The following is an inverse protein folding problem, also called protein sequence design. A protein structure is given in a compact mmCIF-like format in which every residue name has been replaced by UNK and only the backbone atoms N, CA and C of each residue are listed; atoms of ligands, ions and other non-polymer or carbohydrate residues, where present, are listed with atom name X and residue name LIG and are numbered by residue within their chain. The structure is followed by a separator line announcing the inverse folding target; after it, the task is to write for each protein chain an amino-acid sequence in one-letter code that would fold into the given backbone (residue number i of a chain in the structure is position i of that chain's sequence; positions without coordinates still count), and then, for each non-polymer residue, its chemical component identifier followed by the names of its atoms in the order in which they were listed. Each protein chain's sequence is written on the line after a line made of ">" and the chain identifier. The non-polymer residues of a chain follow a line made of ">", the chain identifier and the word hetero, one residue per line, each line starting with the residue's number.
data_IF_299007879182
#
_entry.id   IF_299007879182
#
_cell.length_a   1.000
_cell.length_b   1.000
_cell.length_c   1.000
_cell.angle_alpha   90.00
_cell.angle_beta   90.00
_cell.angle_gamma   90.00
#
_symmetry.space_group_name_H-M   'P 1'
#
loop_
_entity.id
_entity.type
_entity.pdbx_description
1 polymer ?
#
# COMPACT_ATOMS: atom_id res chain seq x y z
N UNK A 1 1.32 1.03 24.37
CA UNK A 1 1.38 0.51 23.66
C UNK A 1 1.13 0.92 22.16
N UNK A 2 2.10 1.98 21.55
CA UNK A 2 1.25 2.81 20.26
C UNK A 2 1.83 1.97 19.13
N UNK A 3 1.13 1.92 18.21
CA UNK A 3 0.75 1.28 16.95
C UNK A 3 1.25 1.63 15.39
N UNK A 4 1.97 1.97 15.06
CA UNK A 4 2.22 2.56 13.72
C UNK A 4 1.82 1.22 12.26
N UNK A 5 1.24 2.04 11.38
CA UNK A 5 1.52 1.86 10.02
C UNK A 5 1.81 2.31 8.92
N UNK A 6 3.01 1.38 8.43
CA UNK A 6 3.96 1.55 7.57
C UNK A 6 3.00 1.30 5.56
N UNK A 7 3.12 2.36 5.25
CA UNK A 7 2.40 2.24 4.48
C UNK A 7 3.60 2.03 2.76
N UNK A 8 3.61 0.68 2.00
CA UNK A 8 4.25 0.63 0.82
C UNK A 8 4.06 1.18 -0.44
N UNK A 9 4.96 1.10 -0.92
CA UNK A 9 4.72 1.90 -2.75
C UNK A 9 4.23 0.64 -3.58
N UNK A 10 3.46 0.81 -4.57
CA UNK A 10 2.93 0.37 -5.34
C UNK A 10 1.85 0.70 -6.40
N UNK A 11 2.51 2.43 -6.57
CA UNK A 11 1.55 2.60 -7.63
C UNK A 11 0.05 2.93 -7.45
N UNK A 12 -0.74 2.57 -8.81
CA UNK A 12 -1.90 2.18 -9.06
C UNK A 12 -2.75 1.69 -7.63
N UNK A 13 -2.08 0.40 -7.57
CA UNK A 13 -2.51 -0.19 -6.21
C UNK A 13 -2.62 0.06 -5.17
N UNK A 14 -2.16 1.56 -4.43
CA UNK A 14 -2.09 2.57 -3.24
C UNK A 14 -3.43 2.27 -2.82
N UNK A 15 -4.63 2.30 -3.45
CA UNK A 15 -5.39 2.11 -3.08
C UNK A 15 -6.26 1.45 -1.94
N UNK A 16 -5.61 0.39 -2.52
CA UNK A 16 -5.85 -0.95 -1.28
C UNK A 16 -5.42 -0.59 0.17
N UNK A 17 -4.41 0.60 0.17
CA UNK A 17 -4.43 1.19 1.42
C UNK A 17 -5.39 1.97 2.07
N UNK A 18 -6.26 2.55 1.76
CA UNK A 18 -7.22 2.90 1.98
C UNK A 18 -8.34 1.82 2.75
N UNK A 19 -8.98 0.43 2.22
CA UNK A 19 -9.37 -0.73 2.59
C UNK A 19 -8.69 -0.93 4.00
N UNK A 20 -7.00 -1.35 3.66
CA UNK A 20 -6.86 -1.88 5.05
C UNK A 20 -7.18 -1.05 6.19
N UNK A 21 -6.41 0.55 6.22
CA UNK A 21 -6.69 1.17 7.14
C UNK A 21 -7.93 1.35 7.73
N UNK A 22 -8.97 1.29 6.92
CA UNK A 22 -10.41 1.50 7.43
C UNK A 22 -10.97 0.25 8.05
N UNK A 23 -10.44 -0.80 7.61
CA UNK A 23 -10.65 -2.16 8.26
C UNK A 23 -9.85 -2.21 9.63
N UNK A 24 -8.66 -1.93 9.79
CA UNK A 24 -8.03 -2.03 11.26
C UNK A 24 -8.67 -1.10 11.76
N UNK A 25 -9.05 0.18 11.64
CA UNK A 25 -9.97 1.08 12.29
C UNK A 25 -11.24 -0.11 13.05
N UNK A 26 -12.36 -0.70 12.19
CA UNK A 26 -13.07 -1.56 12.35
C UNK A 26 -13.00 -2.54 12.93
N UNK A 27 -11.85 -2.78 13.60
CA UNK A 27 -11.43 -4.10 14.00
C UNK A 27 -11.20 -3.37 15.55
N UNK A 28 -10.81 -1.95 16.04
CA UNK A 28 -10.71 -1.25 16.95
C UNK A 28 -9.24 -0.84 16.51
N UNK A 29 -8.40 -1.50 16.18
CA UNK A 29 -6.65 -0.85 15.87
C UNK A 29 -6.86 0.88 15.54
N UNK A 30 -6.15 0.65 16.75
CA UNK A 30 -6.14 2.54 17.04
C UNK A 30 -4.14 2.74 16.78
N UNK A 31 -4.93 3.13 15.21
CA UNK A 31 -2.94 3.69 14.63
C UNK A 31 -2.65 4.86 15.20
N UNK A 32 -1.71 4.97 15.89
CA UNK A 32 -1.32 6.03 16.09
C UNK A 32 -0.15 7.00 15.39
N UNK A 33 0.95 6.01 14.88
CA UNK A 33 1.74 6.83 13.57
C UNK A 33 1.56 6.01 12.19
N UNK A 34 2.05 6.83 11.10
CA UNK A 34 2.06 7.04 10.11
C UNK A 34 3.18 7.18 9.25
N UNK A 35 3.44 5.86 7.93
CA UNK A 35 5.16 6.12 7.50
C UNK A 35 4.48 5.78 6.52
N UNK A 36 5.17 6.64 5.50
CA UNK A 36 4.55 6.26 3.48
C UNK A 36 5.63 6.19 3.17
N UNK A 37 5.57 5.39 1.49
CA UNK A 37 6.39 5.83 0.48
C UNK A 37 5.96 5.59 -0.77
N UNK A 38 6.01 6.78 -1.92
CA UNK A 38 5.21 6.72 -3.12
C UNK A 38 3.77 6.71 -2.70
N UNK A 39 2.96 6.28 -3.42
CA UNK A 39 1.53 5.95 -3.20
C UNK A 39 1.15 5.86 -1.78
N UNK A 40 2.37 5.10 -1.14
CA UNK A 40 1.62 5.00 0.80
C UNK A 40 2.47 6.31 1.11
N UNK A 41 2.56 7.14 0.50
CA UNK A 41 2.99 8.46 1.48
C UNK A 41 1.83 9.31 0.88
N UNK A 42 1.95 9.14 -0.33
CA UNK A 42 0.07 9.98 -0.55
C UNK A 42 -1.33 9.56 0.02
N UNK A 43 -1.55 8.15 0.01
CA UNK A 43 -2.54 8.05 1.08
C UNK A 43 -2.43 7.99 2.50
N UNK A 44 -1.36 7.91 3.43
CA UNK A 44 -1.11 8.01 4.78
C UNK A 44 -0.80 9.57 4.83
N UNK A 45 -0.63 10.21 3.62
CA UNK A 45 -0.19 12.04 4.07
C UNK A 45 -2.13 11.98 4.36
N UNK A 46 -2.51 12.26 3.66
CA UNK A 46 -4.39 11.85 3.90
C UNK A 46 -4.90 11.16 5.14
N UNK A 47 -4.60 10.08 5.27
CA UNK A 47 -5.07 9.34 6.87
C UNK A 47 -4.80 10.45 7.68
N UNK A 48 -3.15 10.75 8.22
CA UNK A 48 -2.85 11.90 9.55
C UNK A 48 -2.94 12.90 9.30
N UNK A 49 -3.54 13.47 8.13
CA UNK A 49 -4.85 14.32 8.12
C UNK A 49 -6.38 14.45 7.82
N UNK A 50 -6.67 13.58 8.56
CA UNK A 50 -8.07 12.96 9.01
C UNK A 50 -8.91 13.22 7.79
N UNK A 51 -8.36 12.91 6.63
CA UNK A 51 -8.67 12.97 5.45
C UNK A 51 -9.42 12.11 4.16
N UNK A 52 -9.45 10.62 4.86
CA UNK A 52 -8.91 9.47 4.05
C UNK A 52 -10.78 9.59 3.48
N UNK A 53 -11.61 9.71 3.90
CA UNK A 53 -12.79 9.26 3.36
C UNK A 53 -12.96 9.84 2.17
N UNK A 54 -12.45 11.66 2.19
CA UNK A 54 -12.43 12.78 1.16
C UNK A 54 -11.74 11.85 0.16
N UNK A 55 -10.55 11.43 0.31
CA UNK A 55 -9.82 10.55 -0.70
C UNK A 55 -10.24 9.45 -1.15
N UNK A 56 -10.80 8.45 -0.52
CA UNK A 56 -11.36 7.35 -1.13
C UNK A 56 -12.91 7.58 -2.07
N UNK A 57 -13.51 8.68 -1.60
CA UNK A 57 -14.99 9.35 -2.77
C UNK A 57 -13.58 9.93 -3.52
N UNK A 58 -12.76 10.85 -3.66
CA UNK A 58 -12.32 11.45 -5.34
C UNK A 58 -11.60 10.01 -5.81
N UNK A 59 -10.86 9.29 -5.34
CA UNK A 59 -10.23 8.25 -5.96
C UNK A 59 -11.82 7.11 -6.39
N UNK A 60 -12.18 6.60 -5.99
CA UNK A 60 -13.66 6.07 -6.43
C UNK A 60 -14.74 6.78 -7.97
N UNK A 61 -14.44 7.92 -7.60
CA UNK A 61 -15.07 9.03 -8.82
C UNK A 61 -14.31 8.92 -10.18
N UNK A 62 -12.66 8.47 -10.06
CA UNK A 62 -11.82 8.63 -10.95
C UNK A 62 -12.12 7.80 -12.50
N UNK A 63 -12.42 8.35 -13.67
CA UNK A 63 -12.27 7.52 -14.75
C UNK A 63 -10.90 7.42 -15.03
N UNK A 64 -10.83 6.53 -16.21
CA UNK A 64 -9.78 6.43 -16.75
C UNK A 64 -8.83 7.63 -17.88
N UNK A 65 -9.92 8.54 -18.16
CA UNK A 65 -9.92 9.88 -19.15
C UNK A 65 -9.49 10.53 -17.94
N UNK A 66 -9.95 10.63 -16.37
CA UNK A 66 -9.82 11.64 -15.28
C UNK A 66 -8.15 11.42 -14.54
N UNK A 67 -8.17 9.95 -15.08
CA UNK A 67 -6.61 8.99 -14.70
C UNK A 67 -5.32 9.69 -15.57
N UNK A 68 -5.93 10.09 -16.54
CA UNK A 68 -4.77 10.25 -17.84
C UNK A 68 -4.89 11.86 -18.09
N UNK A 69 -5.75 12.28 -17.66
CA UNK A 69 -5.65 14.01 -17.53
C UNK A 69 -4.73 14.69 -16.27
N UNK A 70 -4.73 13.88 -15.12
CA UNK A 70 -4.53 14.24 -13.99
C UNK A 70 -2.74 13.78 -14.12
N UNK A 71 -2.16 12.68 -14.64
CA UNK A 71 -0.81 12.54 -14.95
C UNK A 71 -0.27 13.07 -16.10
N UNK A 72 -0.71 14.07 -16.77
CA UNK A 72 -0.63 15.21 -17.41
C UNK A 72 0.65 14.59 -18.61
N UNK A 73 -0.28 13.50 -19.07
CA UNK A 73 0.14 12.42 -20.04
C UNK A 73 0.56 13.59 -21.51
N UNK A 74 1.37 14.50 -21.77
CA UNK A 74 1.22 15.76 -23.04
C UNK A 74 2.95 15.78 -22.87
N UNK A 75 3.37 15.98 -24.31
CA UNK A 75 4.82 16.33 -24.84
C UNK A 75 5.58 17.79 -24.10
N UNK A 76 5.82 17.51 -22.84
CA UNK A 76 7.14 18.73 -22.93
C UNK A 76 8.19 18.59 -21.97
N UNK A 77 9.25 19.05 -22.42
CA UNK A 77 10.59 18.79 -22.23
C UNK A 77 10.75 18.68 -20.64
N UNK A 78 11.16 17.07 -20.59
CA UNK A 78 11.96 16.67 -19.72
C UNK A 78 11.38 15.63 -19.06
N UNK A 79 9.85 14.73 -19.09
CA UNK A 79 9.25 13.85 -18.30
C UNK A 79 7.99 13.27 -19.20
N UNK A 80 7.36 12.52 -18.72
CA UNK A 80 6.53 11.97 -19.81
C UNK A 80 5.16 11.90 -19.20
N UNK A 81 5.05 12.24 -18.02
CA UNK A 81 3.80 12.80 -17.18
C UNK A 81 4.24 13.88 -16.10
N UNK A 82 3.49 14.94 -15.74
CA UNK A 82 4.00 15.94 -15.35
C UNK A 82 3.80 15.85 -13.21
N UNK A 83 2.48 14.60 -13.08
CA UNK A 83 1.77 14.63 -12.39
C UNK A 83 1.38 15.89 -11.03
N UNK A 84 1.54 16.81 -11.56
CA UNK A 84 1.54 18.01 -11.06
C UNK A 84 0.03 17.99 -10.40
N UNK A 85 -0.44 17.51 -11.27
CA UNK A 85 -2.09 17.88 -10.81
C UNK A 85 -2.86 17.39 -9.73
N UNK A 86 -2.40 16.14 -9.78
CA UNK A 86 -2.16 14.94 -8.32
C UNK A 86 -1.95 15.80 -7.40
N UNK A 87 -1.14 16.02 -7.31
CA UNK A 87 0.04 16.55 -5.86
C UNK A 87 -0.88 18.10 -5.84
N UNK A 88 -1.13 18.37 -6.86
CA UNK A 88 -1.58 20.06 -6.40
C UNK A 88 -3.36 19.77 -5.30
N UNK A 89 -4.19 18.59 -5.98
CA UNK A 89 -5.36 17.92 -5.38
C UNK A 89 -4.91 17.65 -3.90
N UNK A 90 -3.51 16.82 -4.10
CA UNK A 90 -3.44 16.13 -2.62
C UNK A 90 -3.32 17.50 -1.51
N UNK A 91 -2.48 18.57 -2.07
CA UNK A 91 -2.12 19.98 -1.27
C UNK A 91 -3.36 20.63 -0.76
N UNK A 92 -4.10 20.74 -2.10
CA UNK A 92 -5.25 21.85 -1.74
C UNK A 92 -6.64 20.96 -0.55
N UNK A 93 -6.58 19.51 -0.73
CA UNK A 93 -7.77 18.87 -0.50
C UNK A 93 -8.08 18.14 0.80
N UNK A 94 -6.61 17.31 0.91
CA UNK A 94 -6.12 15.95 1.43
C UNK A 94 -5.21 15.73 2.47
N UNK A 95 -4.72 16.79 1.84
CA UNK A 95 -3.36 16.85 3.14
C UNK A 95 -3.50 18.32 4.27
N UNK A 96 -3.14 18.50 5.59
CA UNK A 96 -2.71 19.56 6.08
C UNK A 96 -1.25 19.92 4.95
N UNK A 97 -0.76 21.41 5.06
CA UNK A 97 -0.03 22.08 4.31
C UNK A 97 1.35 21.85 5.17
N UNK A 98 1.54 21.61 6.43
CA UNK A 98 2.25 21.16 7.28
C UNK A 98 2.51 19.76 7.98
N UNK A 99 3.49 19.34 8.11
CA UNK A 99 3.59 17.85 9.15
C UNK A 99 2.98 18.51 10.30
N UNK A 100 3.46 19.27 11.00
CA UNK A 100 3.80 19.70 12.66
C UNK A 100 1.44 20.32 12.52
N UNK A 101 1.01 20.43 11.56
CA UNK A 101 -0.42 20.49 11.28
C UNK A 101 -1.58 19.56 11.03
N UNK A 102 -0.60 18.22 11.47
CA UNK A 102 -1.46 16.65 11.02
C UNK A 102 -2.12 15.93 12.00
N UNK A 103 -2.82 15.23 12.36
CA UNK A 103 -3.79 15.04 13.03
C UNK A 103 -2.92 13.41 14.22
N UNK A 104 -1.73 13.25 13.53
CA UNK A 104 -1.34 11.85 13.46
C UNK A 104 0.30 12.27 12.47
N UNK A 105 1.31 11.44 13.59
CA UNK A 105 2.52 11.84 13.28
C UNK A 105 2.93 11.27 12.15
N UNK A 106 3.13 11.61 11.45
CA UNK A 106 3.48 11.06 9.80
C UNK A 106 5.00 11.01 9.46
N UNK A 107 5.76 10.41 8.47
CA UNK A 107 6.81 10.49 7.81
C UNK A 107 6.96 10.02 6.09
N UNK A 108 7.35 10.30 5.51
CA UNK A 108 7.84 9.97 4.19
C UNK A 108 9.03 9.96 3.47
N UNK A 109 9.10 8.94 2.70
CA UNK A 109 10.48 8.84 2.45
C UNK A 109 10.61 8.99 1.05
N UNK A 110 11.85 9.51 0.28
CA UNK A 110 12.47 9.93 -0.94
C UNK A 110 13.99 9.02 -0.97
N UNK A 111 13.99 9.50 -2.23
CA UNK A 111 15.82 9.13 -2.49
C UNK A 111 16.29 10.25 -3.01
N UNK A 112 17.54 10.41 -2.75
CA UNK A 112 18.65 11.16 -3.05
C UNK A 112 18.71 10.65 -4.35
N UNK A 113 18.79 11.01 -5.58
CA UNK A 113 19.28 10.49 -6.82
C UNK A 113 20.97 10.14 -7.10
N UNK A 114 21.93 10.83 -6.75
CA UNK A 114 23.13 10.47 -6.51
C UNK A 114 23.79 10.47 -5.77
N UNK A 115 23.53 10.47 -4.22
CA UNK A 115 24.13 9.37 -3.05
C UNK A 115 23.47 8.34 -3.09
N UNK A 116 22.20 7.92 -3.69
CA UNK A 116 21.42 6.66 -2.94
C UNK A 116 20.96 6.63 -1.75
N UNK A 117 20.97 7.82 -0.82
CA UNK A 117 20.79 7.73 0.53
C UNK A 117 19.07 8.06 0.20
N UNK A 118 18.24 7.72 1.54
CA UNK A 118 17.42 7.57 2.10
C UNK A 118 17.32 9.73 2.85
N UNK A 119 16.04 10.16 2.28
CA UNK A 119 15.88 11.43 2.81
C UNK A 119 14.22 11.25 3.25
N UNK A 120 14.11 11.63 4.33
CA UNK A 120 12.98 11.20 5.10
C UNK A 120 12.40 12.60 5.63
N UNK A 121 11.40 13.11 5.08
CA UNK A 121 10.86 13.75 5.98
C UNK A 121 9.61 13.69 7.09
N UNK A 122 9.52 14.45 8.12
CA UNK A 122 8.75 14.67 9.10
C UNK A 122 8.33 15.86 9.62
N UNK A 123 9.22 16.85 8.65
CA UNK A 123 8.89 18.63 9.08
C UNK A 123 8.41 18.90 7.88
N UNK A 124 7.93 20.26 8.18
CA UNK A 124 7.54 21.42 6.97
C UNK A 124 6.85 21.00 5.90
N UNK A 125 6.86 21.40 4.48
CA UNK A 125 5.58 20.99 3.84
C UNK A 125 5.55 19.52 3.01
N UNK A 126 4.29 19.35 3.84
CA UNK A 126 3.74 18.05 3.21
C UNK A 126 3.29 17.49 1.51
N UNK A 127 2.87 18.69 0.97
CA UNK A 127 2.46 18.54 -0.48
C UNK A 127 4.14 18.12 -1.52
N UNK A 128 5.35 19.14 -1.54
CA UNK A 128 6.95 18.87 -1.82
C UNK A 128 7.30 17.49 -1.23
N UNK A 129 6.96 17.27 -0.29
CA UNK A 129 7.34 15.85 0.81
C UNK A 129 7.32 14.80 -0.37
N UNK A 130 5.75 14.43 -0.36
CA UNK A 130 5.23 13.67 -0.97
C UNK A 130 5.58 13.57 -2.65
N UNK A 131 5.05 14.77 -2.95
CA UNK A 131 5.64 14.75 -4.61
C UNK A 131 7.14 14.36 -4.62
N UNK A 132 7.92 14.64 -3.93
CA UNK A 132 9.35 14.04 -3.80
C UNK A 132 9.35 12.51 -3.89
N UNK A 133 8.30 11.82 -3.19
CA UNK A 133 8.14 10.42 -2.52
C UNK A 133 7.41 9.99 -3.52
N UNK A 134 7.12 10.29 -4.13
CA UNK A 134 6.16 9.64 -5.51
C UNK A 134 6.79 9.96 -6.98
N UNK A 135 8.38 10.28 -6.86
CA UNK A 135 8.64 11.19 -8.30
C UNK A 135 9.56 9.34 -8.81
N UNK A 136 8.44 9.06 -9.14
CA UNK A 136 8.57 7.33 -9.83
C UNK A 136 9.87 7.77 -11.49
N UNK A 137 11.39 7.11 -11.19
CA UNK A 137 11.73 7.26 -12.22
C UNK A 137 11.32 7.25 -14.06
N UNK A 138 12.06 7.36 -14.88
CA UNK A 138 11.29 7.41 -16.20
C UNK A 138 9.95 7.75 -16.50
N UNK A 139 8.78 7.66 -15.22
CA UNK A 139 7.26 8.40 -15.01
C UNK A 139 7.15 9.76 -15.03
N UNK A 140 7.94 10.11 -13.88
CA UNK A 140 7.79 12.01 -13.15
C UNK A 140 8.85 11.62 -13.18
N UNK A 141 9.50 13.54 -13.02
CA UNK A 141 10.42 14.44 -13.42
C UNK A 141 11.30 14.39 -11.59
N UNK A 142 12.64 13.94 -11.87
CA UNK A 142 12.92 14.18 -10.18
C UNK A 142 12.58 15.79 -9.81
N UNK A 143 12.38 15.78 -8.17
CA UNK A 143 12.32 16.86 -7.71
C UNK A 143 13.39 17.60 -6.80
N UNK A 144 13.60 18.93 -7.19
CA UNK A 144 14.31 19.58 -6.57
C UNK A 144 14.40 19.95 -5.21
N UNK A 145 15.06 19.70 -4.20
CA UNK A 145 14.72 19.98 -2.77
C UNK A 145 16.26 20.36 -2.50
N UNK A 146 16.17 21.56 -1.87
CA UNK A 146 17.38 22.02 -1.02
C UNK A 146 18.29 21.95 -1.96
N UNK A 147 19.99 21.79 -1.67
CA UNK A 147 20.84 21.03 -2.48
C UNK A 147 20.83 19.64 -3.59
N UNK A 148 19.43 18.88 -3.44
CA UNK A 148 19.60 17.45 -3.81
C UNK A 148 18.54 17.53 -4.78
N UNK A 149 18.79 16.34 -5.48
CA UNK A 149 17.45 16.22 -6.75
C UNK A 149 16.87 14.76 -5.92
N UNK A 150 15.68 14.53 -5.80
CA UNK A 150 14.72 13.51 -5.23
C UNK A 150 14.55 12.72 -6.37
N UNK A 151 14.30 11.13 -5.86
CA UNK A 151 13.54 10.68 -6.45
C UNK A 151 12.29 9.57 -5.49
N UNK A 152 12.03 8.53 -6.68
CA UNK A 152 10.87 8.13 -5.64
C UNK A 152 11.45 7.09 -4.34
N UNK A 153 11.00 6.97 -2.99
CA UNK A 153 11.51 6.46 -2.10
C UNK A 153 11.91 4.76 -2.26
N UNK A 154 10.96 4.15 -3.00
CA UNK A 154 10.88 3.04 -3.32
C UNK A 154 11.90 2.58 -3.72
N UNK A 155 13.01 3.40 -4.42
CA UNK A 155 14.46 2.86 -4.56
C UNK A 155 15.31 2.53 -3.38
N UNK A 156 14.75 2.64 -2.13
CA UNK A 156 15.70 2.10 -0.84
C UNK A 156 15.15 1.93 -0.06
N UNK A 157 13.99 2.48 -0.17
CA UNK A 157 12.85 1.85 1.22
C UNK A 157 10.97 1.75 1.29
N UNK A 158 11.07 0.65 0.31
CA UNK A 158 9.62 0.58 -0.03
C UNK A 158 8.49 0.09 0.66
N UNK A 159 8.65 0.24 1.94
CA UNK A 159 8.06 -0.48 2.79
C UNK A 159 8.77 0.05 4.19
N UNK A 160 8.43 1.91 4.61
CA UNK A 160 8.69 2.35 5.67
C UNK A 160 8.67 1.58 7.21
N UNK A 161 9.36 0.39 7.27
CA UNK A 161 9.01 0.26 8.69
C UNK A 161 9.49 0.64 9.92
N UNK A 162 10.86 1.27 9.81
CA UNK A 162 11.81 1.94 10.69
C UNK A 162 11.47 3.21 10.81
N UNK A 163 10.56 3.64 9.59
CA UNK A 163 10.32 4.85 10.21
C UNK A 163 9.43 5.25 10.92
N UNK A 164 8.25 4.31 11.13
CA UNK A 164 7.67 4.30 12.50
C UNK A 164 7.95 3.92 13.73
N UNK A 165 9.50 3.03 13.02
CA UNK A 165 10.01 2.81 14.32
C UNK A 165 10.30 4.61 14.94
N UNK A 166 10.71 4.92 14.32
CA UNK A 166 11.71 5.84 14.20
C UNK A 166 10.43 7.26 15.16
N UNK A 167 9.18 7.19 14.92
CA UNK A 167 8.06 8.07 15.32
C UNK A 167 7.67 7.31 16.59
N UNK A 168 7.87 6.85 17.24
CA UNK A 168 8.00 6.09 18.21
C UNK A 168 6.69 4.75 18.55
N UNK A 169 6.52 4.09 17.38
CA UNK A 169 5.77 2.76 17.65
C UNK A 169 6.70 1.89 17.84
N UNK A 170 5.55 1.12 18.86
CA UNK A 170 5.76 -0.12 19.81
C UNK A 170 6.00 -1.27 19.11
N UNK A 171 4.51 -1.08 17.95
CA UNK A 171 4.32 -2.14 17.47
C UNK A 171 4.10 -1.99 15.75
N UNK A 172 4.04 -2.36 14.94
CA UNK A 172 3.92 -1.94 13.03
C UNK A 172 3.14 -2.96 12.44
N UNK A 173 2.32 -2.17 11.96
CA UNK A 173 1.90 -2.75 11.04
C UNK A 173 2.36 -2.63 9.41
N UNK A 174 2.88 -3.46 8.84
CA UNK A 174 3.42 -3.11 7.08
C UNK A 174 2.09 -3.69 6.15
N UNK A 175 1.76 -2.44 5.30
CA UNK A 175 1.60 -3.07 4.42
C UNK A 175 2.15 -3.38 2.30
N UNK A 176 2.83 -4.18 2.02
CA UNK A 176 3.55 -4.41 1.12
C UNK A 176 2.51 -4.92 -0.26
N UNK A 177 2.37 -3.85 -1.14
CA UNK A 177 1.56 -3.97 -2.55
C UNK A 177 2.42 -4.94 -3.75
N UNK A 178 3.32 -4.76 -3.48
CA UNK A 178 3.88 -5.97 -4.63
C UNK A 178 4.77 -7.21 -4.06
N UNK A 179 3.80 -7.90 -3.38
CA UNK A 179 3.85 -9.30 -2.47
C UNK A 179 4.03 -10.50 -3.90
N UNK A 180 3.44 -10.22 -4.44
CA UNK A 180 2.87 -11.09 -5.42
C UNK A 180 3.83 -11.35 -6.65
N UNK A 181 5.31 -10.63 -6.64
CA UNK A 181 6.37 -10.65 -7.46
C UNK A 181 7.33 -11.52 -7.08
N UNK A 182 6.64 -12.93 -7.01
CA UNK A 182 6.92 -14.32 -6.86
C UNK A 182 7.42 -15.17 -8.68
N UNK A 183 8.97 -15.48 -8.74
CA UNK A 183 9.12 -15.48 -10.05
C UNK A 183 8.50 -16.62 -11.18
N UNK A 184 7.90 -17.81 -9.57
CA UNK A 184 7.16 -18.71 -10.51
C UNK A 184 5.36 -18.46 -10.69
N UNK A 185 5.24 -17.54 -10.91
CA UNK A 185 3.80 -16.89 -10.57
C UNK A 185 3.90 -15.93 -12.16
N UNK A 186 5.14 -15.48 -12.53
CA UNK A 186 5.47 -14.60 -13.40
C UNK A 186 4.95 -15.36 -14.98
N UNK A 187 5.06 -16.81 -14.97
CA UNK A 187 4.39 -17.88 -16.29
C UNK A 187 3.20 -17.86 -16.25
N UNK A 188 2.44 -17.74 -15.53
CA UNK A 188 0.76 -17.46 -15.76
C UNK A 188 0.22 -16.25 -16.21
N UNK A 189 0.93 -15.32 -15.33
CA UNK A 189 0.44 -13.82 -15.53
C UNK A 189 1.24 -13.38 -16.96
N UNK A 190 1.86 -13.43 -17.58
CA UNK A 190 2.27 -12.84 -18.94
C UNK A 190 0.88 -12.90 -19.95
N UNK A 191 -0.11 -14.41 -19.38
CA UNK A 191 -0.97 -14.94 -20.10
C UNK A 191 -2.08 -13.83 -19.93
N UNK A 192 -2.00 -13.38 -18.71
CA UNK A 192 -3.67 -11.88 -18.49
C UNK A 192 -3.30 -10.88 -18.53
N UNK A 193 -2.03 -10.52 -18.45
CA UNK A 193 -1.89 -9.39 -19.21
C UNK A 193 -2.02 -8.47 -19.66
N UNK A 194 -2.26 -9.51 -21.21
CA UNK A 194 -2.20 -9.70 -22.53
C UNK A 194 -3.54 -9.54 -22.99
N UNK A 195 -4.53 -9.94 -22.11
CA UNK A 195 -6.34 -9.31 -22.15
C UNK A 195 -6.52 -8.56 -21.76
N UNK A 196 -6.00 -7.62 -20.78
CA UNK A 196 -6.33 -6.36 -20.02
C UNK A 196 -5.89 -5.20 -21.02
N UNK A 197 -4.96 -5.66 -22.11
CA UNK A 197 -4.16 -4.24 -22.91
C UNK A 197 -5.30 -4.01 -24.10
N UNK A 198 -6.03 -4.96 -24.87
CA UNK A 198 -6.57 -5.22 -25.66
C UNK A 198 -7.69 -3.76 -25.86
N UNK A 199 -8.00 -3.20 -24.92
CA UNK A 199 -8.54 -1.89 -24.64
C UNK A 199 -8.11 -0.14 -25.15
N UNK A 200 -6.90 -0.47 -24.66
CA UNK A 200 -6.19 1.05 -24.92
C UNK A 200 -5.19 0.82 -26.21
N UNK A 201 -5.86 0.46 -26.58
CA UNK A 201 -4.83 0.57 -28.76
C UNK A 201 -5.34 1.56 -29.95
N UNK A 202 -5.93 2.89 -28.94
CA UNK A 202 -6.32 4.13 -30.04
C UNK A 202 -5.73 5.12 -30.24
N UNK A 203 -4.23 5.64 -29.50
CA UNK A 203 -3.79 6.73 -28.71
C UNK A 203 -2.59 7.43 -29.47
N UNK A 204 -1.95 6.60 -29.79
CA UNK A 204 -1.01 6.86 -30.87
C UNK A 204 -0.21 6.21 -31.81
N UNK A 205 -0.41 7.50 -33.11
CA UNK A 205 -0.46 7.24 -34.58
C UNK A 205 0.39 7.84 -35.28
N UNK A 206 1.35 8.92 -34.56
CA UNK A 206 1.82 10.32 -34.98
C UNK A 206 2.93 10.44 -34.47
N UNK A 207 4.37 10.07 -34.25
CA UNK A 207 5.21 10.53 -33.77
C UNK A 207 6.66 9.60 -34.39
N UNK A 208 7.71 10.03 -34.51
CA UNK A 208 9.15 9.92 -34.84
C UNK A 208 9.75 8.48 -34.48
N UNK A 209 10.63 7.71 -35.23
CA UNK A 209 11.28 6.21 -34.83
C UNK A 209 11.97 6.01 -33.52
N UNK A 210 12.34 7.43 -33.04
CA UNK A 210 12.98 7.08 -31.35
C UNK A 210 11.52 6.77 -30.38
N UNK A 211 10.68 7.70 -30.78
CA UNK A 211 9.35 7.67 -29.90
C UNK A 211 8.77 6.29 -30.04
N UNK A 212 8.53 5.52 -31.18
CA UNK A 212 8.24 4.26 -31.06
C UNK A 212 8.67 3.15 -30.27
N UNK A 213 10.43 3.31 -30.45
CA UNK A 213 11.03 2.50 -29.62
C UNK A 213 10.81 2.17 -27.92
N UNK A 214 10.76 3.77 -27.61
CA UNK A 214 10.54 3.78 -25.99
C UNK A 214 9.04 3.13 -26.05
N UNK A 215 7.88 3.43 -26.96
CA UNK A 215 6.44 3.13 -27.06
C UNK A 215 6.30 1.77 -27.51
N UNK A 216 7.09 1.05 -28.24
CA UNK A 216 7.09 0.02 -28.60
C UNK A 216 5.56 -0.85 -28.00
N UNK A 217 4.26 -1.17 -28.40
CA UNK A 217 3.64 -2.27 -28.29
C UNK A 217 4.26 -3.57 -27.82
N UNK A 218 4.15 -4.36 -26.44
CA UNK A 218 4.51 -5.73 -26.20
C UNK A 218 4.10 -6.66 -26.78
N UNK A 219 5.42 -7.24 -27.89
CA UNK A 219 5.17 -8.35 -28.27
C UNK A 219 3.74 -9.35 -27.96
N UNK A 220 2.75 -9.69 -29.06
CA UNK A 220 1.67 -10.55 -28.96
C UNK A 220 2.62 -12.03 -28.80
N UNK A 221 2.17 -12.18 -27.98
CA UNK A 221 2.19 -14.08 -27.65
C UNK A 221 3.62 -14.65 -27.83
N UNK A 222 4.31 -15.43 -27.02
CA UNK A 222 5.67 -16.14 -27.53
C UNK A 222 6.89 -16.22 -28.21
N UNK A 223 6.58 -14.66 -28.83
CA UNK A 223 7.75 -14.47 -30.25
C UNK A 223 8.33 -13.79 -29.35
N UNK A 224 9.80 -14.51 -30.04
CA UNK A 224 11.17 -13.56 -29.52
C UNK A 224 11.74 -12.21 -30.22
N UNK A 225 10.58 -11.42 -30.08
CA UNK A 225 10.82 -10.27 -29.75
C UNK A 225 10.99 -9.32 -28.53
N UNK A 226 12.27 -8.33 -28.80
CA UNK A 226 12.19 -7.62 -27.98
C UNK A 226 11.68 -6.97 -27.21
N UNK A 227 11.35 -6.40 -25.69
CA UNK A 227 10.28 -5.68 -25.01
C UNK A 227 10.77 -3.91 -25.59
N UNK A 228 10.23 -3.34 -25.37
CA UNK A 228 10.23 -2.01 -25.34
C UNK A 228 10.68 -0.97 -24.52
N UNK A 229 12.29 -0.58 -24.23
CA UNK A 229 12.79 0.32 -23.42
C UNK A 229 11.66 0.47 -21.84
N UNK A 230 10.99 1.23 -22.45
CA UNK A 230 10.38 1.50 -21.14
C UNK A 230 9.73 0.43 -20.14
N UNK A 231 8.96 -0.85 -20.96
CA UNK A 231 8.48 -2.13 -19.98
C UNK A 231 9.98 -2.63 -19.73
N UNK A 232 11.15 -2.46 -19.98
CA UNK A 232 12.56 -3.30 -19.32
C UNK A 232 12.84 -2.83 -18.51
N UNK A 233 12.69 -0.96 -18.46
CA UNK A 233 13.08 0.02 -17.30
C UNK A 233 11.97 -0.18 -16.08
N UNK A 234 10.58 -0.35 -16.73
CA UNK A 234 9.90 -0.31 -14.99
C UNK A 234 9.82 -2.05 -14.51
N UNK A 235 9.81 -3.21 -15.27
CA UNK A 235 10.28 -4.34 -14.86
C UNK A 235 11.67 -4.42 -14.30
N UNK A 236 12.29 -3.86 -14.75
CA UNK A 236 13.73 -3.72 -13.75
C UNK A 236 13.57 -3.22 -12.82
N UNK A 237 12.63 -2.23 -12.59
CA UNK A 237 12.53 -1.48 -11.15
C UNK A 237 11.64 -2.23 -10.32
N UNK A 238 10.86 -2.77 -10.63
CA UNK A 238 10.09 -3.43 -9.92
C UNK A 238 10.71 -4.68 -9.41
N UNK A 239 11.70 -5.45 -10.07
CA UNK A 239 12.77 -6.47 -9.39
C UNK A 239 13.54 -5.97 -8.83
N UNK A 240 13.94 -4.79 -8.96
CA UNK A 240 15.13 -4.30 -7.57
C UNK A 240 14.56 -3.46 -6.86
N UNK A 241 12.91 -3.07 -6.88
CA UNK A 241 12.25 -2.95 -5.36
C UNK A 241 11.70 -4.29 -4.99
N UNK A 242 11.14 -5.15 -5.72
CA UNK A 242 10.56 -6.17 -4.90
C UNK A 242 12.61 -6.99 -3.80
N UNK A 243 13.51 -6.99 -4.43
CA UNK A 243 14.51 -7.13 -3.59
C UNK A 243 14.93 -6.79 -2.40
N UNK A 244 14.66 -5.25 -2.86
CA UNK A 244 14.86 -3.56 -1.40
C UNK A 244 14.23 -4.20 -0.59
N UNK A 245 13.10 -4.50 -0.97
CA UNK A 245 11.80 -4.51 -0.21
C UNK A 245 12.17 -5.78 1.00
N UNK A 246 12.76 -6.93 0.55
CA UNK A 246 12.73 -8.46 1.03
C UNK A 246 14.12 -7.93 2.27
N UNK A 247 14.99 -7.34 1.32
CA UNK A 247 16.24 -6.98 2.18
C UNK A 247 15.84 -5.80 3.76
N UNK A 248 15.50 -5.08 3.29
CA UNK A 248 14.67 -4.15 4.55
C UNK A 248 14.10 -5.16 5.55
N UNK A 249 12.66 -5.39 4.72
CA UNK A 249 11.74 -6.44 5.80
C UNK A 249 12.60 -7.60 6.47
N UNK A 250 13.54 -8.16 6.15
CA UNK A 250 14.40 -9.20 6.87
C UNK A 250 14.95 -7.91 8.32
N UNK A 251 15.48 -7.02 8.09
CA UNK A 251 16.84 -5.89 8.83
C UNK A 251 15.99 -5.84 9.80
N UNK A 252 14.48 -5.24 9.62
CA UNK A 252 13.48 -4.14 9.80
C UNK A 252 12.24 -5.16 9.51
N UNK A 253 11.88 -6.38 10.21
CA UNK A 253 10.55 -6.92 10.47
C UNK A 253 9.39 -5.64 11.17
N UNK A 254 8.66 -6.00 10.19
CA UNK A 254 6.84 -5.33 11.05
C UNK A 254 6.53 -6.70 12.24
N UNK A 255 5.54 -6.30 13.23
CA UNK A 255 4.97 -7.24 13.82
C UNK A 255 3.98 -8.06 12.64
N UNK A 256 2.95 -7.10 12.01
CA UNK A 256 2.25 -7.99 11.33
C UNK A 256 2.35 -7.54 9.66
N UNK A 257 2.70 -8.38 8.64
CA UNK A 257 2.66 -7.88 7.21
C UNK A 257 1.61 -8.24 6.48
N UNK A 258 0.69 -7.24 6.20
CA UNK A 258 -0.51 -7.34 5.31
C UNK A 258 0.47 -7.19 3.62
N UNK A 259 -0.40 -7.97 3.02
CA UNK A 259 0.14 -7.95 1.71
C UNK A 259 -1.07 -8.60 0.71
N UNK A 260 -2.02 -7.55 0.08
CA UNK A 260 -2.89 -7.78 -0.68
C UNK A 260 -3.04 -8.24 -2.18
N UNK A 261 -3.15 -9.15 -2.27
CA UNK A 261 -3.23 -10.19 -3.97
C UNK A 261 -3.39 -9.07 -4.90
N UNK A 262 -3.14 -8.16 -5.73
CA UNK A 262 -3.14 -6.83 -6.48
C UNK A 262 -2.21 -7.21 -8.04
N UNK A 263 -1.58 -9.19 -8.06
CA UNK A 263 -1.34 -9.00 -9.69
C UNK A 263 -1.82 -8.70 -10.87
N UNK A 264 -2.84 -8.36 -11.02
CA UNK A 264 -4.03 -8.17 -12.03
C UNK A 264 -3.96 -6.60 -11.97
N UNK A 265 -3.48 -5.77 -11.30
CA UNK A 265 -3.93 -4.39 -10.72
C UNK A 265 -2.43 -3.86 -11.95
N UNK A 266 -2.64 -3.18 -13.31
CA UNK A 266 -1.69 -2.06 -13.52
C UNK A 266 -1.05 -1.59 -13.13
N UNK A 267 -0.01 -0.52 -13.21
CA UNK A 267 0.59 0.57 -13.02
C UNK A 267 -0.40 1.66 -12.90
N UNK A 268 -1.57 1.86 -14.18
CA UNK A 268 -2.23 3.13 -14.47
C UNK A 268 -3.20 2.86 -14.09
N UNK A 269 -3.88 1.87 -13.95
CA UNK A 269 -5.12 1.24 -13.03
C UNK A 269 -5.90 2.28 -12.07
N UNK A 270 -5.93 3.76 -12.12
CA UNK A 270 -6.42 4.19 -10.47
C UNK A 270 -8.01 4.36 -10.85
N UNK A 271 -8.32 4.13 -11.80
CA UNK A 271 -9.70 3.50 -11.91
C UNK A 271 -10.77 2.58 -11.38
N UNK A 272 -9.67 1.45 -11.02
CA UNK A 272 -10.04 0.63 -10.44
C UNK A 272 -9.87 0.80 -8.67
N UNK A 273 -10.51 1.80 -8.00
CA UNK A 273 -10.46 2.02 -6.68
C UNK A 273 -11.06 1.40 -5.78
N UNK A 274 -12.42 1.10 -6.43
CA UNK A 274 -13.44 0.22 -4.95
C UNK A 274 -12.75 -1.46 -5.14
N UNK A 275 -12.19 -1.97 -6.27
CA UNK A 275 -12.44 -3.09 -6.32
C UNK A 275 -10.51 -3.48 -5.30
N UNK A 276 -9.83 -2.71 -5.21
CA UNK A 276 -8.88 -2.09 -4.55
C UNK A 276 -8.93 -2.32 -3.52
N UNK A 277 -9.99 -1.26 -3.08
CA UNK A 277 -9.92 -1.04 -1.13
C UNK A 277 -10.84 -2.25 -0.63
N UNK A 278 -11.51 -2.98 -1.42
CA UNK A 278 -12.63 -4.14 -0.88
C UNK A 278 -11.53 -5.40 -0.91
N UNK A 279 -10.06 -5.63 -2.05
CA UNK A 279 -9.04 -6.30 -1.88
C UNK A 279 -8.40 -5.86 -0.17
N UNK A 280 -7.91 -5.14 -0.30
CA UNK A 280 -7.51 -4.64 1.05
C UNK A 280 -8.07 -4.80 2.43
N UNK A 281 -9.44 -4.86 2.53
CA UNK A 281 -10.14 -5.12 3.34
C UNK A 281 -10.17 -6.87 3.53
N UNK A 282 -10.48 -7.25 2.34
CA UNK A 282 -10.28 -9.13 2.67
C UNK A 282 -9.16 -9.08 3.74
N UNK A 283 -8.19 -8.98 3.44
CA UNK A 283 -6.69 -9.55 3.72
C UNK A 283 -6.95 -9.27 5.05
N UNK A 284 -7.25 -7.90 5.06
CA UNK A 284 -7.30 -7.55 6.73
C UNK A 284 -8.13 -8.36 7.93
N UNK A 285 -9.58 -8.69 7.11
CA UNK A 285 -10.23 -9.54 7.58
C UNK A 285 -9.58 -11.33 7.41
N UNK A 286 -8.75 -11.45 7.03
CA UNK A 286 -8.24 -13.00 7.17
C UNK A 286 -7.52 -12.91 8.37
N UNK A 287 -6.77 -11.49 8.62
CA UNK A 287 -5.59 -11.37 9.38
C UNK A 287 -6.50 -10.97 10.99
N UNK A 288 -7.76 -10.70 11.35
CA UNK A 288 -8.18 -9.99 11.93
C UNK A 288 -7.68 -11.07 13.52
N UNK A 289 -8.52 -12.01 13.20
CA UNK A 289 -7.63 -13.14 14.81
C UNK A 289 -6.44 -12.91 15.01
N UNK A 290 -5.17 -12.97 14.13
CA UNK A 290 -4.02 -13.24 14.39
C UNK A 290 -3.45 -10.95 15.08
N UNK A 291 -4.38 -10.04 14.47
CA UNK A 291 -4.37 -8.99 14.60
C UNK A 291 -4.85 -9.12 15.91
N UNK A 292 -6.14 -9.44 16.44
CA UNK A 292 -6.45 -8.93 17.74
C UNK A 292 -5.79 -10.22 18.79
N UNK A 293 -5.17 -11.15 18.89
CA UNK A 293 -4.48 -11.35 19.81
C UNK A 293 -3.23 -10.75 19.52
N UNK A 294 -2.46 -10.27 18.53
CA UNK A 294 -0.97 -9.70 19.05
C UNK A 294 -1.49 -8.07 19.71
N UNK A 295 -2.46 -7.99 19.64
CA UNK A 295 -2.49 -6.53 19.66
C UNK A 295 -3.85 -6.61 21.12
N UNK A 296 -3.79 -7.50 21.69
CA UNK A 296 -4.91 -7.94 23.36
C UNK A 296 -6.21 -7.20 23.08
N UNK A 297 -6.70 -6.91 21.68
CA UNK A 297 -8.06 -6.43 21.99
C UNK A 297 -8.87 -7.03 22.65
N UNK A 298 -9.27 -8.21 22.66
CA UNK A 298 -10.11 -9.30 23.43
C UNK A 298 -10.23 -9.49 24.58
N UNK A 299 -8.57 -9.49 25.51
CA UNK A 299 -8.15 -9.16 27.03
C UNK A 299 -9.00 -8.24 27.84
N UNK A 300 -10.02 -7.27 27.29
CA UNK A 300 -10.83 -6.57 27.98
C UNK A 300 -12.11 -7.05 28.79
N UNK A 301 -12.48 -8.23 28.74
CA UNK A 301 -13.43 -8.76 29.49
C UNK A 301 -12.57 -8.90 31.01
N UNK A 302 -13.84 -8.34 31.68
CA UNK A 302 -13.66 -8.42 33.30
C UNK A 302 -13.48 -10.12 33.83
N UNK A 303 -12.75 -10.90 34.41
CA UNK A 303 -12.81 -11.92 35.27
C UNK A 303 -14.27 -12.32 35.93
N UNK A 304 -15.13 -12.05 35.97
CA UNK A 304 -16.82 -12.03 36.32
C UNK A 304 -17.20 -13.17 35.38
N UNK A 305 -16.74 -13.39 33.75
CA UNK A 305 -17.45 -14.41 33.60
C UNK A 305 -16.98 -15.52 33.35
N UNK A 306 -16.23 -16.14 34.09
CA UNK A 306 -15.61 -17.78 34.30
C UNK A 306 -15.74 -17.78 36.31
N UNK A 307 -16.99 -17.87 36.24
CA UNK A 307 -17.87 -18.13 37.73
C UNK A 307 -19.05 -18.59 37.56
N UNK A 308 -19.15 -19.52 36.98
CA UNK A 308 -20.71 -20.01 37.27
C UNK A 308 -20.55 -22.13 37.60
N UNK A 309 -19.87 -22.16 38.89
CA UNK A 309 -19.88 -23.30 39.56
C UNK A 309 -21.60 -23.96 39.44
N UNK A 310 -21.46 -25.49 38.89
CA UNK A 310 -22.99 -26.13 38.69
C UNK A 310 -22.52 -27.12 39.98
N UNK A 311 -22.94 -26.36 41.00
CA UNK A 311 -23.16 -27.58 42.38
C UNK A 311 -23.98 -27.02 43.56
N UNK A 312 -24.96 -26.88 43.17
CA UNK A 312 -25.96 -27.21 44.60
C UNK A 312 -27.35 -27.78 44.16
N UNK A 313 -28.10 -28.26 43.71
CA UNK A 313 -29.34 -28.64 44.10
C UNK A 313 -29.49 -30.53 43.72
N UNK A 314 -29.73 -31.15 45.20
CA UNK A 314 -30.14 -32.35 45.00
C UNK A 314 -29.80 -33.57 44.95
N UNK A 315 -29.23 -33.61 46.74
CA UNK A 315 -29.18 -34.80 47.53
C UNK A 315 -30.58 -34.84 47.58
N UNK A 316 -31.41 -35.70 47.31
CA UNK A 316 -33.10 -36.52 47.81
C UNK A 316 -33.14 -37.70 46.91
N UNK A 317 -32.31 -39.12 46.27
CA UNK A 317 -33.62 -40.29 46.52
C UNK A 317 -32.46 -41.19 46.44
N UNK A 318 -31.49 -42.14 47.02
CA UNK A 318 -31.52 -43.73 47.17
C UNK A 318 -32.24 -44.25 48.02
N UNK A 319 -33.31 -44.86 47.86
CA UNK A 319 -33.94 -45.72 48.85
C UNK A 319 -34.23 -46.90 48.16
N UNK A 320 -33.22 -48.02 48.12
CA UNK A 320 -33.68 -49.33 48.41
C UNK A 320 -34.66 -50.15 47.43
N UNK A 321 -34.14 -51.12 46.48
CA UNK A 321 -34.48 -52.05 45.80
C UNK A 321 -33.70 -53.21 45.57
N UNK A 322 -33.29 -53.68 46.50
CA UNK A 322 -32.54 -55.31 46.36
C UNK A 322 -33.49 -56.25 45.77
N UNK A 323 -32.79 -56.85 44.53
CA UNK A 323 -33.04 -57.89 44.40
C UNK A 323 -32.52 -59.44 44.74
N UNK A 324 -33.10 -60.16 45.56
CA UNK A 324 -32.43 -61.69 45.25
C UNK A 324 -32.08 -62.25 44.70
N UNK A 325 -31.21 -63.22 44.45
CA UNK A 325 -30.84 -64.13 43.76
C UNK A 325 -30.50 -65.31 44.68
N UNK A 326 -31.29 -66.26 45.18
CA UNK A 326 -30.71 -68.23 45.23
C UNK A 326 -31.81 -68.99 44.17
N UNK A 327 -30.64 -69.73 43.69
CA UNK A 327 -30.21 -70.57 42.72
C UNK A 327 -31.70 -70.80 41.65
#
# INVERSE_FOLDING_TARGET
>A
MKIGIALGSGASRGWAHIGVIQALEKLGVKIDVVAGCSIGAYVGSAYASGRLNELKEWASSLTEWQTLSLMGIGIRRGGLASGQKVFDKLSSDFCASTFEAMEKPFACVATDLYSGREVVFNTGDVGKSVQASCAIPALFSPIAYQDRWLVDGAVVNPVPVNLCRQLGADFVIAVNLNADFRPLRIARETARHVETQERNEHFFKKSQDVVRQWFSPEPKDNSKQAPGILSVMSSSLEILQARVTRSRLAGEPPDILIEPPLSDIGLMEFHRCAEMCETGEKVVMRLAEQIRYQLVLDEILPPSALNTNPESDSEANEDKHRLPFED
#
